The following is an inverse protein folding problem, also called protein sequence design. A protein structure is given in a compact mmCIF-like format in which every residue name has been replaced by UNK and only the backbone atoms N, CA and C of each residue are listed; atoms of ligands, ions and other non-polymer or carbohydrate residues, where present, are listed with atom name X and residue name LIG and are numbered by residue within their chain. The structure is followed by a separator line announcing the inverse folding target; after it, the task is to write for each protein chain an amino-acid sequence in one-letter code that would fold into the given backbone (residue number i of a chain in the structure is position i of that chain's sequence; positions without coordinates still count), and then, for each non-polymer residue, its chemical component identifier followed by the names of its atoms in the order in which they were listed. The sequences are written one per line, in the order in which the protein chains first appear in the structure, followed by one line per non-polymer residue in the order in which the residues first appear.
data_IF_771462118674
#
_entry.id   IF_771462118674
#
_cell.length_a   1.000
_cell.length_b   1.000
_cell.length_c   1.000
_cell.angle_alpha   90.00
_cell.angle_beta   90.00
_cell.angle_gamma   90.00
#
_symmetry.space_group_name_H-M   'P 1'
#
loop_
_entity.id
_entity.type
_entity.pdbx_description
1 polymer ?
#
# COMPACT_ATOMS: atom_id res chain seq x y z
N UNK A 1 -10.34 -11.05 -36.53
CA UNK A 1 -9.15 -10.61 -35.73
C UNK A 1 -8.68 -11.53 -35.07
N UNK A 2 -7.20 -11.35 -34.49
CA UNK A 2 -6.39 -12.61 -33.82
C UNK A 2 -6.91 -12.86 -33.06
N UNK A 3 -7.52 -14.14 -32.67
CA UNK A 3 -8.05 -14.38 -31.25
C UNK A 3 -6.93 -14.50 -30.20
N UNK A 4 -7.37 -13.74 -28.98
CA UNK A 4 -6.27 -13.44 -27.79
C UNK A 4 -6.45 -13.92 -26.63
N UNK A 5 -7.38 -15.26 -26.49
CA UNK A 5 -8.37 -15.21 -25.69
C UNK A 5 -7.44 -16.40 -25.59
N UNK A 6 -7.58 -16.59 -23.70
CA UNK A 6 -7.08 -18.22 -22.58
C UNK A 6 -6.35 -19.20 -23.71
N UNK A 7 -7.92 -19.82 -24.30
CA UNK A 7 -7.39 -21.16 -25.62
C UNK A 7 -6.58 -20.70 -26.61
N UNK A 8 -6.70 -19.85 -27.01
CA UNK A 8 -5.85 -19.51 -28.13
C UNK A 8 -4.25 -19.12 -27.47
N UNK A 9 -4.12 -18.60 -26.23
CA UNK A 9 -2.76 -18.60 -25.86
C UNK A 9 -2.02 -20.17 -25.50
N UNK A 10 -2.96 -20.90 -24.82
CA UNK A 10 -2.90 -22.16 -25.01
C UNK A 10 -2.40 -23.14 -26.06
N UNK A 11 -3.43 -22.95 -27.24
CA UNK A 11 -2.99 -23.12 -28.69
C UNK A 11 -1.45 -23.12 -28.91
N UNK A 12 -1.31 -22.08 -28.91
CA UNK A 12 0.06 -21.16 -29.27
C UNK A 12 1.08 -21.84 -28.30
N UNK A 13 1.29 -22.15 -27.07
CA UNK A 13 1.82 -22.67 -26.03
C UNK A 13 1.48 -23.95 -26.76
N UNK A 14 1.07 -24.92 -26.80
CA UNK A 14 0.94 -26.19 -26.87
C UNK A 14 2.17 -26.55 -27.99
N UNK A 15 1.53 -25.68 -29.21
CA UNK A 15 2.61 -25.85 -30.36
C UNK A 15 3.69 -25.61 -30.42
N UNK A 16 4.07 -24.24 -29.38
CA UNK A 16 5.23 -24.42 -28.97
C UNK A 16 6.63 -25.33 -28.48
N UNK A 17 5.78 -25.78 -27.49
CA UNK A 17 6.38 -26.96 -26.61
C UNK A 17 6.69 -28.52 -27.37
N UNK A 18 6.39 -28.50 -28.41
CA UNK A 18 5.24 -29.65 -29.09
C UNK A 18 4.80 -30.55 -28.34
N UNK A 19 3.68 -29.96 -26.96
CA UNK A 19 2.65 -30.99 -26.60
C UNK A 19 1.21 -31.06 -26.66
N UNK A 20 0.74 -31.65 -27.92
CA UNK A 20 -0.57 -31.15 -28.52
C UNK A 20 -1.45 -31.62 -27.87
N UNK A 21 -1.30 -32.73 -26.78
CA UNK A 21 -2.31 -33.35 -26.36
C UNK A 21 -2.42 -33.04 -24.81
N UNK A 22 -3.58 -32.76 -24.25
CA UNK A 22 -4.29 -32.91 -22.73
C UNK A 22 -3.31 -34.06 -22.06
N UNK A 23 -2.83 -35.20 -22.75
CA UNK A 23 -2.39 -35.91 -21.54
C UNK A 23 -0.95 -35.61 -20.98
N UNK A 24 -0.29 -34.58 -22.21
CA UNK A 24 1.22 -34.81 -22.11
C UNK A 24 1.37 -33.61 -20.88
N UNK A 25 0.43 -32.41 -21.44
CA UNK A 25 0.20 -31.14 -20.29
C UNK A 25 -1.05 -30.99 -20.31
N UNK A 26 -1.54 -30.70 -18.98
CA UNK A 26 -3.09 -30.63 -18.50
C UNK A 26 -3.34 -28.83 -19.06
N UNK A 27 -4.28 -29.00 -18.98
CA UNK A 27 -5.10 -27.32 -19.73
C UNK A 27 -4.88 -26.61 -18.11
N UNK A 28 -4.57 -27.53 -16.73
CA UNK A 28 -4.91 -26.59 -15.54
C UNK A 28 -3.31 -26.28 -15.41
N UNK A 29 -2.25 -27.31 -15.22
CA UNK A 29 -0.86 -27.12 -15.34
C UNK A 29 -0.87 -25.77 -16.23
N UNK A 30 -1.10 -26.14 -17.87
CA UNK A 30 -0.78 -24.86 -18.72
C UNK A 30 -1.27 -23.57 -18.39
N UNK A 31 -2.69 -23.57 -17.75
CA UNK A 31 -3.19 -21.83 -17.07
C UNK A 31 -2.46 -21.52 -15.74
N UNK A 32 -1.57 -22.48 -14.78
CA UNK A 32 -0.45 -22.04 -14.06
C UNK A 32 0.53 -21.67 -14.73
N UNK A 33 1.45 -21.78 -15.39
CA UNK A 33 2.31 -21.22 -16.29
C UNK A 33 1.96 -19.79 -16.62
N UNK A 34 1.02 -20.33 -17.37
CA UNK A 34 0.96 -18.99 -18.40
C UNK A 34 0.56 -17.62 -17.11
N UNK A 35 -0.58 -18.22 -15.79
CA UNK A 35 -1.12 -17.21 -15.03
C UNK A 35 0.21 -16.58 -14.04
N UNK A 36 1.39 -17.56 -13.62
CA UNK A 36 2.87 -17.61 -13.21
C UNK A 36 3.63 -16.21 -14.05
N UNK A 37 3.45 -16.56 -15.29
CA UNK A 37 4.26 -15.32 -16.12
C UNK A 37 3.60 -14.11 -16.67
N UNK A 38 2.20 -14.28 -16.31
CA UNK A 38 1.55 -13.08 -16.28
C UNK A 38 1.45 -12.35 -15.13
N UNK A 39 1.76 -12.81 -13.95
CA UNK A 39 1.53 -12.00 -12.21
C UNK A 39 3.26 -11.64 -11.65
N UNK A 40 4.45 -12.73 -12.51
CA UNK A 40 5.53 -12.58 -11.62
C UNK A 40 6.69 -12.24 -12.92
N UNK A 41 6.56 -13.00 -14.17
CA UNK A 41 7.39 -13.00 -14.88
C UNK A 41 7.28 -11.62 -15.76
N UNK A 42 6.43 -11.36 -15.52
CA UNK A 42 6.36 -9.66 -16.88
C UNK A 42 7.44 -8.93 -16.41
N UNK A 43 7.92 -8.09 -16.86
CA UNK A 43 8.81 -7.21 -15.91
C UNK A 43 7.82 -5.98 -15.99
N UNK A 44 8.60 -5.52 -14.59
CA UNK A 44 7.65 -4.11 -13.67
C UNK A 44 8.28 -3.08 -15.10
N UNK A 45 9.38 -3.14 -15.99
CA UNK A 45 9.80 -2.14 -16.54
C UNK A 45 8.28 -1.68 -18.02
N UNK A 46 7.60 -3.12 -18.09
CA UNK A 46 6.31 -2.81 -18.90
C UNK A 46 5.11 -2.47 -17.83
N UNK A 47 5.18 -1.60 -17.62
CA UNK A 47 4.15 -0.80 -16.82
C UNK A 47 3.13 -0.12 -17.58
N UNK A 48 2.05 -1.05 -17.91
CA UNK A 48 1.18 -0.43 -19.41
C UNK A 48 0.58 0.69 -18.61
N UNK A 49 0.10 1.34 -19.25
CA UNK A 49 -0.35 2.98 -18.89
C UNK A 49 -2.09 1.70 -19.04
N UNK A 50 -2.29 0.77 -20.00
CA UNK A 50 -3.68 0.64 -19.59
C UNK A 50 -4.16 -0.22 -18.48
N UNK A 51 -2.73 -0.61 -17.22
CA UNK A 51 -3.14 -1.41 -15.89
C UNK A 51 -3.03 -0.09 -14.99
N UNK A 52 -2.93 1.45 -15.53
CA UNK A 52 -2.68 2.34 -14.57
C UNK A 52 -4.49 2.68 -14.24
N UNK A 53 -4.41 3.06 -13.03
CA UNK A 53 -5.94 3.07 -12.24
C UNK A 53 -5.78 4.61 -11.62
N UNK A 54 -6.72 5.12 -11.16
CA UNK A 54 -7.17 6.36 -9.76
C UNK A 54 -7.58 4.96 -8.53
N UNK A 55 -6.85 4.66 -7.78
CA UNK A 55 -7.62 4.20 -6.52
C UNK A 55 -7.78 5.56 -5.76
N UNK A 56 -9.57 5.58 -4.94
CA UNK A 56 -10.12 6.51 -4.53
C UNK A 56 -10.24 5.58 -2.91
N UNK A 57 -9.58 5.95 -1.92
CA UNK A 57 -10.04 6.04 -0.45
C UNK A 57 -10.53 6.95 0.48
N UNK A 58 -11.14 6.96 1.47
CA UNK A 58 -11.44 8.36 2.49
C UNK A 58 -10.34 8.23 3.55
N UNK A 59 -10.01 9.28 4.11
CA UNK A 59 -9.84 9.52 5.48
C UNK A 59 -10.81 9.28 6.87
N UNK A 60 -10.48 9.23 7.77
CA UNK A 60 -11.52 9.49 8.89
C UNK A 60 -10.84 10.29 9.84
N UNK A 61 -11.52 11.09 10.96
CA UNK A 61 -11.18 12.16 11.31
C UNK A 61 -9.76 11.33 12.22
N UNK A 62 -8.96 11.80 12.92
CA UNK A 62 -7.94 11.81 13.89
C UNK A 62 -7.07 10.14 13.41
N UNK A 63 -7.55 9.92 12.24
CA UNK A 63 -6.61 8.50 11.78
C UNK A 63 -5.37 9.12 10.76
N UNK A 64 -4.11 8.45 10.86
CA UNK A 64 -3.36 8.85 9.71
C UNK A 64 -2.64 7.70 8.71
N UNK A 65 -2.84 6.74 9.42
CA UNK A 65 -2.28 5.61 8.67
C UNK A 65 -3.53 4.33 8.60
N UNK A 66 -3.65 4.31 7.33
CA UNK A 66 -4.57 3.21 6.40
C UNK A 66 -4.02 1.91 5.23
N UNK A 67 -4.69 1.26 5.95
CA UNK A 67 -3.94 -0.44 5.81
C UNK A 67 -4.85 -1.31 4.87
N UNK A 68 -4.16 -2.20 4.05
CA UNK A 68 -5.28 -3.22 3.67
C UNK A 68 -5.69 -3.62 4.66
N UNK A 69 -7.54 -3.84 4.39
CA UNK A 69 -8.60 -4.13 4.63
C UNK A 69 -8.68 -5.83 4.48
N UNK A 70 -9.20 -6.28 5.44
CA UNK A 70 -10.23 -7.85 4.65
C UNK A 70 -11.58 -7.20 4.61
N UNK A 71 -12.14 -6.48 4.94
CA UNK A 71 -13.75 -5.91 5.14
C UNK A 71 -14.16 -5.86 3.83
N UNK A 72 -14.22 -6.39 3.09
CA UNK A 72 -15.08 -6.67 1.70
C UNK A 72 -15.60 -5.25 1.01
N UNK A 73 -16.04 -4.11 1.94
CA UNK A 73 -16.99 -3.11 2.06
C UNK A 73 -15.90 -1.85 1.95
N UNK A 74 -14.72 -2.04 2.01
CA UNK A 74 -13.90 -1.20 2.70
C UNK A 74 -12.79 -0.90 1.25
N UNK A 75 -12.63 0.06 0.79
CA UNK A 75 -12.10 0.69 -0.24
C UNK A 75 -10.80 0.15 0.01
N UNK A 76 -10.52 0.28 0.89
CA UNK A 76 -8.59 -0.25 0.76
C UNK A 76 -9.07 -2.21 0.99
N UNK A 77 -10.12 -2.60 0.50
CA UNK A 77 -10.03 -4.57 0.72
C UNK A 77 -9.00 -4.78 -0.33
N UNK A 78 -8.53 -5.72 0.33
CA UNK A 78 -7.68 -6.61 -0.53
C UNK A 78 -6.03 -5.65 -1.50
N UNK A 79 -5.90 -4.72 -1.31
CA UNK A 79 -5.22 -3.43 -1.60
C UNK A 79 -3.76 -3.49 -1.97
N UNK A 80 -3.08 -4.98 -1.40
CA UNK A 80 -1.75 -5.15 -1.43
C UNK A 80 -1.95 -6.42 -2.93
N UNK A 81 -2.97 -7.44 -2.76
CA UNK A 81 -3.62 -7.94 -3.63
C UNK A 81 -3.50 -8.01 -5.14
N UNK A 82 -4.85 -6.42 -5.56
CA UNK A 82 -5.07 -6.06 -7.00
C UNK A 82 -4.05 -5.27 -6.84
N UNK A 83 -3.32 -4.19 -6.03
CA UNK A 83 -2.00 -3.60 -6.88
C UNK A 83 -0.92 -3.65 -6.84
N UNK A 84 0.20 -3.56 -7.78
CA UNK A 84 1.64 -3.59 -7.72
C UNK A 84 2.48 -2.41 -7.47
N UNK A 85 2.03 -1.29 -7.55
CA UNK A 85 2.71 -0.14 -7.31
C UNK A 85 1.74 0.77 -7.37
N UNK A 86 2.24 2.31 -6.23
CA UNK A 86 1.44 3.29 -6.10
C UNK A 86 2.41 4.37 -7.25
N UNK A 87 1.74 5.33 -7.86
CA UNK A 87 2.48 6.47 -8.31
C UNK A 87 1.79 7.53 -8.55
N UNK A 88 2.84 8.81 -8.52
CA UNK A 88 2.23 10.15 -8.92
C UNK A 88 1.38 10.38 -9.95
N UNK A 89 0.43 10.83 -9.66
CA UNK A 89 0.17 12.31 -8.74
C UNK A 89 -1.01 11.64 -7.69
N UNK A 90 -1.48 11.93 -6.32
CA UNK A 90 -2.37 11.89 -5.12
C UNK A 90 -3.45 13.11 -5.10
N UNK A 91 -4.43 13.07 -4.87
CA UNK A 91 -5.18 14.09 -5.36
C UNK A 91 -5.82 14.10 -3.72
N UNK A 92 -5.72 15.04 -2.90
CA UNK A 92 -6.64 14.80 -1.57
C UNK A 92 -7.50 16.39 -1.28
N UNK A 93 -8.73 15.59 -1.32
CA UNK A 93 -10.10 16.91 -2.09
C UNK A 93 -9.80 17.13 -2.87
N UNK A 94 -9.39 16.55 -4.07
CA UNK A 94 -9.41 17.94 -5.42
C UNK A 94 -7.82 18.34 -5.30
N UNK A 95 -7.13 18.47 -4.48
CA UNK A 95 -6.13 19.31 -4.69
C UNK A 95 -4.89 18.02 -5.00
N UNK A 96 -3.76 18.51 -5.84
CA UNK A 96 -2.53 18.01 -6.65
C UNK A 96 -1.97 17.87 -4.82
N UNK A 97 -1.41 16.32 -4.30
CA UNK A 97 -0.76 16.70 -3.43
C UNK A 97 0.63 15.68 -3.55
N UNK A 98 1.46 16.02 -2.38
CA UNK A 98 2.76 15.02 -2.81
C UNK A 98 2.80 13.55 -2.67
N UNK A 99 3.17 12.66 -3.07
CA UNK A 99 3.87 10.88 -2.95
C UNK A 99 5.04 10.74 -2.43
N UNK A 100 5.27 10.53 -1.93
CA UNK A 100 6.71 10.39 -1.03
C UNK A 100 6.58 8.46 -0.88
N UNK A 101 7.74 8.19 -1.23
CA UNK A 101 7.64 6.81 -1.00
C UNK A 101 8.83 6.21 -0.03
N UNK A 102 9.61 7.58 0.53
CA UNK A 102 10.75 7.17 1.79
C UNK A 102 10.11 7.98 3.04
N UNK A 103 10.50 6.91 3.46
CA UNK A 103 9.60 7.02 5.25
C UNK A 103 10.32 8.27 5.64
N UNK A 104 12.00 8.11 5.99
CA UNK A 104 12.36 9.13 6.20
C UNK A 104 12.38 10.60 5.60
N UNK A 105 12.52 10.10 4.23
CA UNK A 105 12.18 12.25 3.99
C UNK A 105 10.99 12.48 4.22
N UNK A 106 9.60 11.97 4.83
CA UNK A 106 8.16 11.70 5.03
C UNK A 106 8.37 11.85 6.76
N UNK A 107 9.00 11.93 7.51
CA UNK A 107 9.28 11.88 8.63
C UNK A 107 10.18 13.36 8.88
N UNK A 108 11.06 13.08 8.33
CA UNK A 108 12.16 14.08 8.52
C UNK A 108 10.82 15.91 8.12
N UNK A 109 10.33 15.40 6.59
CA UNK A 109 9.48 16.55 6.67
C UNK A 109 8.39 17.11 7.52
N UNK A 110 8.00 16.01 8.50
CA UNK A 110 6.62 15.89 9.13
C UNK A 110 6.77 15.23 10.33
N UNK A 111 8.09 15.84 10.83
CA UNK A 111 8.44 15.43 12.50
C UNK A 111 7.10 15.31 13.36
N UNK A 112 6.84 14.41 14.65
CA UNK A 112 5.76 14.28 15.14
C UNK A 112 7.15 14.49 16.23
N UNK A 113 6.64 15.50 17.25
CA UNK A 113 7.23 15.93 18.69
C UNK A 113 6.78 15.36 19.98
N UNK A 114 7.61 14.52 20.48
CA UNK A 114 7.27 13.90 21.86
C UNK A 114 7.47 15.08 22.48
N UNK A 115 6.35 15.23 23.83
CA UNK A 115 6.26 16.22 24.31
C UNK A 115 5.83 15.45 25.75
N UNK A 116 6.67 15.83 26.96
CA UNK A 116 6.58 15.01 28.49
C UNK A 116 6.00 15.93 28.96
N UNK A 117 4.99 15.92 29.83
CA UNK A 117 4.18 17.10 30.90
C UNK A 117 3.60 16.61 32.18
N UNK A 118 3.33 16.81 32.89
CA UNK A 118 3.62 16.41 34.65
C UNK A 118 1.82 17.04 34.49
N UNK A 119 0.78 15.60 34.45
CA UNK A 119 -0.56 15.69 34.69
C UNK A 119 -0.92 15.84 36.08
N UNK A 120 -0.21 14.92 36.65
CA UNK A 120 -0.91 14.92 38.29
C UNK A 120 0.27 15.03 39.46
N UNK A 121 -0.24 14.71 40.02
CA UNK A 121 1.06 14.40 41.46
C UNK A 121 0.61 12.98 42.10
N UNK A 122 1.05 11.82 42.77
CA UNK A 122 0.52 10.85 43.95
C UNK A 122 0.13 11.86 44.97
N UNK A 123 -0.59 11.11 46.03
CA UNK A 123 -1.36 11.31 47.47
C UNK A 123 -0.31 10.77 47.99
N UNK A 124 0.32 9.62 47.77
CA UNK A 124 1.13 8.32 49.25
C UNK A 124 -0.18 7.73 49.32
N UNK A 125 -1.09 7.40 48.58
CA UNK A 125 -2.58 6.18 49.20
C UNK A 125 -2.93 6.06 48.04
N UNK A 126 -3.59 6.70 47.10
CA UNK A 126 -4.69 6.56 46.20
C UNK A 126 -3.81 5.84 44.99
N UNK A 127 -4.31 5.11 44.54
CA UNK A 127 -3.76 3.92 42.86
C UNK A 127 -4.49 4.63 41.69
N UNK A 128 -5.80 5.20 42.06
CA UNK A 128 -6.82 5.75 41.18
C UNK A 128 -6.24 7.15 40.38
N UNK A 129 -6.19 7.75 39.29
CA UNK A 129 -6.08 8.93 38.83
C UNK A 129 -7.01 9.55 37.81
N UNK A 130 -7.60 9.86 37.53
CA UNK A 130 -7.86 10.72 36.06
C UNK A 130 -7.58 11.88 35.69
N UNK A 131 -7.89 12.48 34.60
CA UNK A 131 -7.53 14.03 34.33
C UNK A 131 -8.06 14.05 32.94
N UNK A 132 -7.83 15.13 32.37
CA UNK A 132 -7.30 15.49 30.49
C UNK A 132 -5.67 15.82 30.92
N UNK A 133 -5.25 15.05 29.47
CA UNK A 133 -3.85 15.77 28.89
C UNK A 133 -3.56 17.05 28.78
N UNK A 134 -2.58 17.39 28.66
CA UNK A 134 -1.82 18.94 29.32
C UNK A 134 -1.87 19.04 27.50
N UNK A 135 -1.47 18.35 26.13
CA UNK A 135 -1.43 18.30 25.31
C UNK A 135 -2.36 17.46 24.62
N UNK A 136 -3.49 17.50 23.92
CA UNK A 136 -4.50 16.90 22.94
C UNK A 136 -4.83 17.62 21.52
N UNK A 137 -5.56 16.88 20.53
CA UNK A 137 -5.45 15.54 20.29
C UNK A 137 -3.75 14.58 20.37
N UNK A 138 -3.91 13.27 20.86
CA UNK A 138 -2.80 12.82 21.00
C UNK A 138 -2.60 11.58 19.28
N UNK A 139 -1.40 10.99 19.22
CA UNK A 139 -1.26 10.00 18.45
C UNK A 139 -1.69 8.29 19.22
N UNK A 140 -2.39 8.07 18.45
CA UNK A 140 -2.91 6.24 19.01
C UNK A 140 -1.91 5.61 19.21
N UNK A 141 -1.44 4.68 20.51
CA UNK A 141 -0.21 3.95 20.73
C UNK A 141 0.82 4.46 21.11
N UNK A 142 1.16 5.65 21.20
CA UNK A 142 1.91 6.30 21.93
C UNK A 142 2.18 7.05 23.03
N UNK A 143 1.26 6.76 23.85
CA UNK A 143 1.16 7.65 25.30
C UNK A 143 1.06 6.45 26.44
N UNK A 144 2.46 6.80 26.89
CA UNK A 144 3.38 6.44 28.23
C UNK A 144 2.67 7.25 29.12
N UNK A 145 2.18 6.71 30.46
CA UNK A 145 2.87 7.45 31.97
C UNK A 145 3.56 6.69 32.48
N UNK A 146 4.21 7.63 33.59
CA UNK A 146 5.41 7.14 34.44
C UNK A 146 5.51 8.19 35.65
N UNK A 147 5.44 6.97 36.57
CA UNK A 147 5.93 7.85 38.04
C UNK A 147 6.76 7.06 39.08
N UNK A 148 6.59 7.24 40.38
CA UNK A 148 7.75 6.22 41.23
C UNK A 148 6.83 5.96 42.27
N UNK A 149 6.39 4.72 42.71
CA UNK A 149 5.49 4.38 43.45
C UNK A 149 6.24 4.35 45.11
N UNK A 150 5.76 4.02 46.51
CA UNK A 150 6.00 4.28 47.44
C UNK A 150 7.35 3.76 48.14
N UNK A 151 7.68 2.85 47.37
CA UNK A 151 8.91 1.45 47.61
C UNK A 151 10.51 2.75 46.48
N UNK A 152 10.04 3.47 45.74
CA UNK A 152 10.98 4.11 44.82
C UNK A 152 11.14 3.32 43.98
N UNK A 153 10.11 2.63 43.15
CA UNK A 153 10.40 2.09 42.11
C UNK A 153 9.39 2.61 40.76
N UNK A 154 10.41 3.09 39.58
CA UNK A 154 9.63 3.35 38.52
C UNK A 154 8.73 2.74 38.04
N UNK A 155 7.48 3.24 37.71
CA UNK A 155 6.39 2.46 37.25
C UNK A 155 5.68 3.14 36.20
N UNK A 156 5.28 1.73 35.21
CA UNK A 156 5.11 2.66 33.66
C UNK A 156 3.44 2.04 32.79
N UNK A 157 2.96 2.76 32.49
CA UNK A 157 1.54 2.12 31.76
C UNK A 157 1.91 2.77 30.06
N UNK A 158 1.61 1.53 29.48
CA UNK A 158 2.05 2.06 28.11
C UNK A 158 0.22 1.75 27.50
N UNK A 159 0.36 2.93 27.02
CA UNK A 159 -0.70 2.62 25.38
C UNK A 159 -0.88 1.78 24.74
N UNK A 160 -1.96 0.73 24.30
CA UNK A 160 -2.08 -0.39 23.65
C UNK A 160 -2.86 -0.29 21.94
N UNK A 161 -2.94 1.65 21.90
CA UNK A 161 -3.86 2.20 20.41
C UNK A 161 -5.10 1.80 20.37
N UNK A 162 -5.41 1.25 21.34
CA UNK A 162 -6.63 0.83 21.63
C UNK A 162 -8.11 1.89 22.15
N UNK A 163 -7.19 2.29 22.78
CA UNK A 163 -7.85 3.62 24.16
C UNK A 163 -7.25 2.62 25.29
N UNK A 164 -7.01 1.48 25.41
CA UNK A 164 -6.62 1.02 26.70
C UNK A 164 -4.83 1.13 27.46
N UNK A 165 -4.92 1.20 28.83
CA UNK A 165 -3.28 0.74 29.35
C UNK A 165 -3.33 -0.57 29.75
N UNK A 166 -1.72 -0.93 29.73
CA UNK A 166 -0.96 -2.16 30.05
C UNK A 166 0.04 -1.54 31.63
N UNK A 167 1.00 -2.72 31.70
CA UNK A 167 2.18 -2.59 32.21
C UNK A 167 1.77 -2.55 33.86
N UNK A 168 2.53 -1.50 33.79
CA UNK A 168 2.23 -1.11 35.95
C UNK A 168 1.08 -0.81 35.89
N UNK A 169 0.30 0.01 34.87
CA UNK A 169 -1.30 0.29 35.34
C UNK A 169 -2.38 -0.13 34.41
N UNK A 170 -3.38 -0.44 34.81
CA UNK A 170 -4.71 -0.14 33.78
C UNK A 170 -5.56 0.70 33.73
N UNK A 171 -6.15 0.82 32.44
CA UNK A 171 -7.24 2.34 32.88
C UNK A 171 -7.28 2.56 31.00
N UNK A 172 -7.94 4.02 31.36
CA UNK A 172 -8.22 4.00 29.34
C UNK A 172 -8.32 5.19 28.80
N UNK A 173 -8.42 6.02 27.72
CA UNK A 173 -8.15 7.08 27.07
C UNK A 173 -8.53 7.40 26.21
N UNK A 174 -9.15 8.95 25.63
CA UNK A 174 -9.63 9.15 24.77
C UNK A 174 -8.81 9.69 24.21
N UNK A 175 -8.34 9.27 22.71
CA UNK A 175 -7.01 10.65 22.12
C UNK A 175 -7.60 11.88 21.67
N UNK A 176 -8.73 11.76 21.66
CA UNK A 176 -9.17 13.19 20.68
C UNK A 176 -9.82 14.37 21.90
N UNK A 177 -9.92 13.96 22.96
CA UNK A 177 -10.41 14.90 24.40
C UNK A 177 -8.97 14.99 25.15
N UNK A 178 -8.34 14.18 25.34
CA UNK A 178 -7.48 13.63 25.99
C UNK A 178 -7.76 13.34 27.25
N UNK A 179 -9.08 12.64 27.84
CA UNK A 179 -9.34 12.01 28.58
C UNK A 179 -9.17 10.83 29.32
N UNK A 180 -8.15 10.47 30.02
CA UNK A 180 -7.27 9.69 30.77
C UNK A 180 -8.09 9.12 32.19
N UNK A 181 -8.09 8.05 32.64
CA UNK A 181 -8.02 7.39 33.98
C UNK A 181 -7.08 6.26 33.39
N UNK A 182 -6.41 6.08 35.01
CA UNK A 182 -5.38 5.06 35.30
C UNK A 182 -5.41 4.63 36.67
N UNK A 183 -5.56 2.98 36.98
CA UNK A 183 -5.36 2.55 37.85
C UNK A 183 -4.23 1.44 37.96
N UNK A 184 -3.28 2.70 39.01
CA UNK A 184 -1.84 1.78 39.31
C UNK A 184 -1.99 0.58 40.18
N UNK A 185 -1.03 -0.51 39.39
CA UNK A 185 -0.91 -1.39 40.56
C UNK A 185 -0.03 -0.99 41.94
N UNK A 186 0.59 -0.53 42.00
CA UNK A 186 1.44 0.24 43.08
C UNK A 186 1.26 1.64 43.60
N UNK A 187 0.68 1.90 44.69
CA UNK A 187 0.84 3.42 44.92
C UNK A 187 1.77 4.28 44.86
N UNK A 188 1.41 5.46 43.84
CA UNK A 188 2.37 6.49 43.22
C UNK A 188 2.62 7.20 44.86
N UNK A 189 4.16 7.26 45.00
CA UNK A 189 4.68 8.54 46.06
C UNK A 189 4.04 9.69 45.94
N UNK A 190 3.96 10.04 47.80
CA UNK A 190 3.58 11.31 47.90
C UNK A 190 3.91 12.71 46.93
N UNK A 191 3.66 13.36 46.56
CA UNK A 191 3.80 14.81 45.78
C UNK A 191 5.22 14.17 44.50
N UNK A 192 5.04 12.89 44.25
CA UNK A 192 5.86 12.31 43.15
C UNK A 192 4.81 12.34 42.03
N UNK A 193 5.88 13.31 40.68
CA UNK A 193 4.75 13.66 39.60
C UNK A 193 4.62 12.29 38.94
N UNK A 194 3.18 12.26 37.78
CA UNK A 194 2.58 11.36 37.02
C UNK A 194 2.95 12.01 35.96
N UNK A 195 3.67 11.58 35.03
CA UNK A 195 4.28 12.25 33.67
C UNK A 195 3.28 11.81 32.80
N UNK A 196 2.70 12.29 31.86
CA UNK A 196 2.61 11.54 30.04
C UNK A 196 3.93 11.70 29.27
N UNK A 197 4.11 11.03 28.33
CA UNK A 197 4.68 11.15 27.41
C UNK A 197 3.98 11.32 26.00
N UNK A 198 3.04 11.92 24.95
CA UNK A 198 2.35 12.05 24.19
C UNK A 198 3.39 12.64 22.64
N UNK A 199 2.56 12.22 21.57
CA UNK A 199 2.70 12.85 20.49
C UNK A 199 1.83 13.32 19.83
N UNK A 200 1.05 14.99 20.97
CA UNK A 200 0.25 15.82 20.48
C UNK A 200 0.33 16.12 18.72
N UNK A 201 -0.68 16.23 18.38
CA UNK A 201 -0.80 16.71 16.75
C UNK A 201 -1.89 17.79 16.37
N UNK A 202 -2.11 18.68 15.48
CA UNK A 202 -2.98 19.53 15.36
C UNK A 202 -3.61 18.77 13.81
N UNK A 203 -4.85 18.17 13.93
CA UNK A 203 -5.37 18.28 12.76
C UNK A 203 -6.01 18.90 11.99
N UNK A 204 -5.74 18.63 10.47
CA UNK A 204 -5.80 19.47 9.60
C UNK A 204 -6.38 18.52 8.24
N UNK A 205 -6.42 19.54 7.34
CA UNK A 205 -6.66 18.75 5.95
C UNK A 205 -5.08 18.18 5.38
N UNK A 206 -5.14 16.83 5.04
CA UNK A 206 -3.53 16.40 4.51
C UNK A 206 -3.17 17.09 3.59
N UNK A 207 -2.06 17.05 3.35
CA UNK A 207 -1.49 17.91 2.15
C UNK A 207 -0.30 17.01 1.48
N UNK A 208 0.08 15.95 2.24
CA UNK A 208 1.11 14.65 1.90
C UNK A 208 0.66 13.39 2.41
N UNK A 209 1.04 12.63 1.43
CA UNK A 209 1.05 10.75 1.77
C UNK A 209 2.26 10.09 1.47
N UNK A 210 2.42 9.23 2.69
CA UNK A 210 3.42 8.39 2.26
C UNK A 210 2.87 7.14 2.41
N UNK A 211 2.93 6.28 1.02
CA UNK A 211 3.24 4.84 0.51
C UNK A 211 4.36 4.04 1.38
N UNK A 212 3.97 3.05 2.01
CA UNK A 212 5.30 2.16 2.65
C UNK A 212 5.10 0.94 2.61
N UNK A 213 5.42 0.19 2.82
CA UNK A 213 4.82 -1.38 3.77
C UNK A 213 3.63 -1.58 3.23
N UNK A 214 2.59 -1.54 2.29
CA UNK A 214 1.52 -1.92 1.98
C UNK A 214 0.37 -0.41 2.45
N UNK A 215 1.24 0.56 3.53
CA UNK A 215 0.28 1.27 3.93
C UNK A 215 0.24 2.74 3.37
N UNK A 216 -0.49 3.71 3.87
CA UNK A 216 -0.74 4.45 3.17
C UNK A 216 -0.60 5.61 4.71
N UNK A 217 0.01 6.91 4.94
CA UNK A 217 0.03 7.46 6.08
C UNK A 217 -0.32 8.93 5.45
N UNK A 218 -0.95 9.84 6.30
CA UNK A 218 -1.18 11.11 5.62
C UNK A 218 -1.12 11.99 6.89
N UNK A 219 -0.49 13.54 6.29
CA UNK A 219 -0.06 14.16 7.20
C UNK A 219 -0.42 15.24 6.56
N UNK A 220 -0.79 16.84 7.16
CA UNK A 220 -1.50 16.48 8.61
C UNK A 220 -2.26 15.39 8.88
N UNK A 221 -2.56 15.12 10.05
CA UNK A 221 -3.72 14.45 10.28
C UNK A 221 -5.01 14.48 10.05
N UNK A 222 -5.66 14.22 9.56
CA UNK A 222 -7.02 14.32 9.23
C UNK A 222 -7.96 14.65 10.61
N UNK A 223 -8.57 16.36 9.93
CA UNK A 223 -9.87 16.51 10.76
C UNK A 223 -10.73 16.00 10.46
N UNK A 224 -11.28 15.91 9.69
CA UNK A 224 -12.41 14.88 9.01
C UNK A 224 -12.25 14.21 7.73
N UNK A 225 -13.41 13.75 7.37
CA UNK A 225 -12.96 12.79 5.91
C UNK A 225 -12.94 13.22 4.63
N UNK A 226 -11.81 12.99 4.07
CA UNK A 226 -11.46 13.44 2.80
C UNK A 226 -11.24 12.11 1.73
N UNK A 227 -11.67 12.62 0.28
CA UNK A 227 -11.10 11.24 -0.32
C UNK A 227 -9.99 11.75 -0.47
N UNK A 228 -9.24 10.91 -1.09
CA UNK A 228 -7.74 10.88 -1.02
C UNK A 228 -7.52 9.69 -3.07
N UNK A 229 -7.44 9.90 -4.01
CA UNK A 229 -7.06 9.38 -4.78
C UNK A 229 -5.77 9.42 -5.33
N UNK A 230 -5.52 8.25 -5.89
CA UNK A 230 -3.67 8.13 -6.13
C UNK A 230 -3.85 7.26 -7.10
N UNK A 231 -2.95 7.12 -8.28
CA UNK A 231 -2.54 6.66 -9.52
C UNK A 231 -1.74 5.32 -9.03
N UNK A 232 -2.38 4.37 -9.33
CA UNK A 232 -1.97 2.94 -8.88
C UNK A 232 -1.84 1.98 -10.80
N UNK A 233 -1.24 0.71 -10.37
CA UNK A 233 -0.74 -0.14 -11.46
C UNK A 233 -1.53 -1.32 -10.53
N UNK A 234 -2.16 -1.47 -11.41
CA UNK A 234 -3.65 -2.36 -11.47
C UNK A 234 -2.64 -4.22 -11.91
N UNK A 235 -2.77 -5.35 -10.58
CA UNK A 235 -2.01 -6.62 -10.91
C UNK A 235 -2.82 -6.67 -12.04
N UNK A 236 -2.65 -7.72 -13.47
CA UNK A 236 -3.31 -8.40 -13.86
C UNK A 236 -3.94 -9.13 -14.04
N UNK A 237 -5.21 -9.43 -14.01
CA UNK A 237 -6.30 -10.22 -13.35
C UNK A 237 -6.02 -11.84 -13.88
N UNK A 238 -5.90 -12.71 -13.05
CA UNK A 238 -5.80 -14.53 -13.30
C UNK A 238 -6.44 -14.69 -14.57
N UNK A 239 -6.21 -15.76 -15.41
CA UNK A 239 -6.94 -16.69 -16.84
C UNK A 239 -7.64 -17.59 -16.43
N UNK A 240 -8.83 -17.55 -16.24
CA UNK A 240 -9.31 -18.89 -15.71
C UNK A 240 -10.20 -19.70 -16.77
N UNK A 241 -11.00 -18.83 -17.28
CA UNK A 241 -12.06 -19.34 -18.37
C UNK A 241 -11.57 -19.43 -19.97
N UNK A 242 -11.80 -20.51 -20.47
CA UNK A 242 -11.22 -20.43 -22.57
C UNK A 242 -11.14 -19.35 -23.07
N UNK A 243 -12.25 -18.78 -22.88
CA UNK A 243 -12.98 -17.08 -22.88
C UNK A 243 -12.22 -15.92 -22.66
N UNK A 244 -11.22 -16.14 -21.31
CA UNK A 244 -10.93 -14.61 -21.30
C UNK A 244 -9.66 -14.23 -21.78
N UNK A 245 -9.60 -12.97 -21.54
CA UNK A 245 -8.71 -12.33 -22.42
C UNK A 245 -7.75 -11.40 -21.73
N UNK A 246 -6.16 -11.59 -21.82
CA UNK A 246 -5.54 -10.78 -21.11
C UNK A 246 -6.05 -9.28 -21.00
N UNK A 247 -5.26 -8.45 -20.19
CA UNK A 247 -5.91 -7.14 -19.91
C UNK A 247 -5.17 -6.39 -20.90
N UNK A 248 -3.89 -7.17 -21.59
CA UNK A 248 -3.43 -6.86 -22.52
C UNK A 248 -3.18 -7.97 -23.69
N UNK A 249 -4.53 -7.83 -24.94
CA UNK A 249 -4.76 -8.28 -25.46
C UNK A 249 -4.14 -8.32 -26.19
N UNK A 250 -3.28 -7.74 -26.65
CA UNK A 250 -2.17 -7.27 -27.71
C UNK A 250 -1.07 -8.01 -27.69
N UNK A 251 -0.38 -8.67 -26.58
CA UNK A 251 0.51 -9.14 -26.21
C UNK A 251 0.48 -10.80 -26.00
N UNK A 252 -0.71 -11.23 -26.48
CA UNK A 252 -0.56 -12.53 -26.32
C UNK A 252 -0.05 -13.71 -26.60
N UNK A 253 0.83 -13.13 -27.76
CA UNK A 253 2.16 -13.99 -28.55
C UNK A 253 3.09 -13.79 -27.16
N UNK A 254 3.51 -12.38 -26.87
CA UNK A 254 4.77 -12.07 -26.25
C UNK A 254 4.19 -13.07 -24.49
N UNK A 255 3.15 -13.27 -23.95
CA UNK A 255 2.87 -14.28 -22.96
C UNK A 255 2.97 -15.93 -23.23
N UNK A 256 2.68 -16.18 -24.30
CA UNK A 256 2.70 -17.40 -25.44
C UNK A 256 4.18 -17.78 -25.34
N UNK A 257 4.57 -17.25 -25.85
CA UNK A 257 6.54 -17.35 -26.04
C UNK A 257 7.48 -17.30 -24.61
N UNK A 258 6.80 -16.55 -23.56
CA UNK A 258 7.13 -16.69 -22.26
C UNK A 258 6.73 -17.62 -21.61
N UNK A 259 5.31 -18.14 -21.81
CA UNK A 259 5.06 -19.53 -20.73
C UNK A 259 5.98 -20.11 -21.34
N UNK A 260 5.74 -20.50 -22.68
CA UNK A 260 6.73 -21.74 -23.11
C UNK A 260 8.18 -21.72 -22.95
N UNK A 261 8.54 -20.81 -22.47
CA UNK A 261 10.24 -20.87 -22.23
C UNK A 261 10.09 -21.48 -20.71
N UNK A 262 9.25 -20.98 -20.39
CA UNK A 262 9.04 -21.51 -18.59
C UNK A 262 8.60 -23.11 -18.90
N UNK A 263 7.55 -23.46 -19.22
CA UNK A 263 8.14 -24.55 -19.55
C UNK A 263 8.72 -25.99 -19.70
N UNK A 264 9.65 -25.11 -20.99
CA UNK A 264 11.23 -25.72 -20.95
C UNK A 264 12.16 -25.86 -20.26
N UNK A 265 12.15 -24.31 -18.99
CA UNK A 265 13.17 -24.62 -18.12
C UNK A 265 12.41 -25.75 -16.94
N UNK A 266 11.42 -25.63 -16.76
CA UNK A 266 11.43 -26.44 -16.12
C UNK A 266 11.14 -28.38 -16.11
N UNK A 267 11.27 -28.46 -17.38
CA UNK A 267 11.37 -29.80 -17.93
C UNK A 267 13.32 -29.65 -18.01
N UNK A 268 14.04 -29.02 -17.61
CA UNK A 268 15.28 -28.61 -18.11
C UNK A 268 15.89 -28.63 -19.82
N UNK A 269 15.10 -28.15 -20.82
CA UNK A 269 15.45 -28.40 -21.84
C UNK A 269 15.96 -26.87 -22.32
N UNK A 270 17.48 -26.88 -22.24
CA UNK A 270 18.08 -25.24 -22.26
C UNK A 270 18.28 -25.10 -23.87
N UNK A 271 18.10 -26.57 -24.72
CA UNK A 271 18.82 -25.78 -25.96
C UNK A 271 17.12 -25.77 -26.84
N UNK A 272 15.66 -25.65 -26.53
CA UNK A 272 14.67 -25.22 -26.92
C UNK A 272 14.42 -23.83 -25.99
N UNK A 273 15.12 -23.40 -24.79
CA UNK A 273 14.88 -22.39 -24.76
C UNK A 273 15.59 -21.22 -25.22
N UNK A 274 16.67 -21.82 -26.00
CA UNK A 274 18.05 -20.49 -26.70
C UNK A 274 17.43 -20.50 -27.83
N UNK A 275 16.58 -21.66 -28.33
CA UNK A 275 16.22 -21.42 -30.12
C UNK A 275 14.73 -20.88 -30.08
N UNK A 276 14.02 -20.43 -28.84
CA UNK A 276 13.09 -19.36 -28.53
C UNK A 276 13.27 -17.96 -27.82
N UNK A 277 14.58 -18.08 -27.72
CA UNK A 277 14.95 -17.00 -26.46
C UNK A 277 14.99 -15.45 -27.72
N UNK A 278 15.34 -15.36 -29.11
CA UNK A 278 15.33 -14.38 -29.95
C UNK A 278 13.81 -13.64 -30.26
N UNK A 279 12.75 -14.82 -30.80
CA UNK A 279 11.89 -14.62 -30.92
C UNK A 279 11.51 -13.94 -29.74
N UNK A 280 11.10 -14.29 -28.33
CA UNK A 280 10.59 -13.15 -27.18
C UNK A 280 11.47 -12.22 -26.72
N UNK A 281 12.71 -12.12 -26.97
CA UNK A 281 13.10 -10.54 -26.98
C UNK A 281 12.30 -9.51 -28.23
N UNK A 282 12.18 -10.33 -29.25
CA UNK A 282 11.50 -9.81 -30.10
C UNK A 282 10.18 -8.85 -30.15
N UNK A 283 9.48 -10.14 -29.64
CA UNK A 283 8.22 -9.67 -28.87
C UNK A 283 8.37 -8.57 -27.74
N UNK A 284 9.25 -9.17 -26.71
CA UNK A 284 9.44 -8.20 -25.83
C UNK A 284 9.43 -6.96 -26.34
N UNK A 285 10.33 -6.33 -27.40
CA UNK A 285 11.01 -5.29 -27.69
C UNK A 285 9.17 -4.71 -28.26
N UNK A 286 8.75 -5.56 -29.56
CA UNK A 286 7.22 -5.12 -29.75
C UNK A 286 6.51 -4.35 -28.47
N UNK A 287 6.37 -4.97 -27.77
CA UNK A 287 5.63 -4.52 -26.31
C UNK A 287 5.89 -3.24 -25.64
N UNK A 288 7.41 -3.06 -25.42
CA UNK A 288 8.11 -1.85 -24.77
C UNK A 288 7.55 -0.75 -25.93
N UNK A 289 7.75 -0.78 -27.02
CA UNK A 289 7.46 0.08 -28.40
C UNK A 289 5.77 0.69 -28.46
N UNK A 290 5.15 -0.84 -28.06
CA UNK A 290 3.83 -0.12 -27.98
C UNK A 290 3.77 0.87 -27.01
N UNK A 291 4.11 0.19 -25.92
CA UNK A 291 3.76 1.32 -24.31
C UNK A 291 4.56 2.55 -24.73
N UNK A 292 5.46 2.93 -25.26
CA UNK A 292 6.57 4.05 -25.15
C UNK A 292 5.27 4.75 -26.47
N UNK A 293 5.05 4.52 -27.58
CA UNK A 293 3.85 5.11 -28.49
C UNK A 293 2.49 5.45 -27.62
N UNK A 294 2.12 4.61 -27.34
CA UNK A 294 0.94 5.30 -25.95
C UNK A 294 1.01 6.37 -25.02
N UNK A 295 2.39 6.30 -24.08
CA UNK A 295 2.86 7.35 -23.59
C UNK A 295 3.25 8.44 -24.50
N UNK A 296 3.69 8.70 -25.52
CA UNK A 296 4.27 9.65 -26.10
C UNK A 296 2.82 10.14 -26.78
N UNK A 297 1.97 9.43 -27.02
CA UNK A 297 0.58 9.67 -27.94
C UNK A 297 -0.60 10.96 -26.79
N UNK A 298 -0.21 10.50 -25.41
CA UNK A 298 -0.96 11.14 -24.69
C UNK A 298 -0.25 12.48 -24.27
N UNK A 299 1.35 12.40 -24.15
CA UNK A 299 2.04 14.11 -24.48
C UNK A 299 1.91 14.65 -25.74
N UNK A 300 2.26 14.11 -26.80
CA UNK A 300 1.76 15.09 -27.87
C UNK A 300 0.77 15.70 -28.19
N UNK A 301 -0.30 14.81 -27.45
CA UNK A 301 -1.96 15.51 -28.14
C UNK A 301 -1.55 16.79 -27.35
N UNK A 302 -1.19 16.91 -26.35
CA UNK A 302 -1.11 18.01 -25.64
C UNK A 302 -0.36 19.42 -26.13
N UNK A 303 1.22 18.89 -26.63
CA UNK A 303 2.15 19.63 -26.91
C UNK A 303 1.93 20.19 -28.21
N UNK A 304 1.38 20.19 -29.12
CA UNK A 304 0.96 20.22 -30.24
C UNK A 304 -0.24 21.30 -30.50
N UNK A 305 -1.37 20.99 -29.79
CA UNK A 305 -2.30 21.73 -29.36
C UNK A 305 -1.94 23.07 -29.38
N UNK A 306 -1.06 22.85 -28.36
CA UNK A 306 -0.65 24.05 -27.52
C UNK A 306 0.11 25.41 -28.81
N UNK A 307 1.24 24.53 -29.68
CA UNK A 307 2.13 25.09 -30.80
C UNK A 307 1.33 25.67 -31.74
N UNK A 308 -0.07 24.73 -32.45
CA UNK A 308 -0.70 25.38 -33.32
C UNK A 308 -1.69 26.45 -33.49
N UNK A 309 -1.82 26.73 -32.02
CA UNK A 309 -2.40 28.38 -32.17
C UNK A 309 -1.76 29.45 -32.15
N UNK A 310 -0.28 29.32 -32.32
CA UNK A 310 0.56 30.65 -32.13
C UNK A 310 1.30 30.93 -33.20
N UNK A 311 0.97 30.16 -34.71
CA UNK A 311 1.55 30.53 -35.88
C UNK A 311 0.17 30.57 -37.27
N UNK A 312 -0.73 30.93 -36.33
CA UNK A 312 -1.76 31.65 -37.10
C UNK A 312 -2.76 32.77 -36.58
#
# INVERSE_FOLDING_TARGET
MADSTLAAIRKKVRRLTRTPSEQQLSNADLDEFINTFIHFDFPPELRIESLKQNFTFYTAPNVDTYETSAVVTDPMYDFKDKYTAVTGPAYIAGTLSSVILSQEEFYNRYPLTNRLATETTGDGVSNIFTGTLSDYPVLQGTVVFSTVDTLGIARKAYDDGLGTFSGDAAGTIDYVTGDWALTWNDVPASAEPIYSATYAYQAAQPVSLLFFNNKFVVRPIPDKTYPITVQVYARPTALTAAGDMPGLEQWWQYIAFGTAIKIFYDRSEMDSVQELMPEFKNQEALVLRRTIIEQMNQRSSTIYSSGYRRIL
#
